data_IF_055601315239
#
_entry.id   IF_055601315239
#
_cell.length_a   1.000
_cell.length_b   1.000
_cell.length_c   1.000
_cell.angle_alpha   90.00
_cell.angle_beta   90.00
_cell.angle_gamma   90.00
#
_symmetry.space_group_name_H-M   'P 1'
#
loop_
_entity.id
_entity.type
_entity.pdbx_description
1 polymer ?
#
# COMPACT_ATOMS: atom_id res chain seq x y z
N UNK A 1 -14.12 1.24 9.13
CA UNK A 1 -14.80 1.34 7.75
C UNK A 1 -15.30 3.04 8.20
N UNK A 2 -15.78 3.04 6.74
CA UNK A 2 -16.35 4.66 6.19
C UNK A 2 -17.71 4.13 5.43
N UNK A 3 -19.28 4.55 5.86
CA UNK A 3 -20.26 4.27 5.27
C UNK A 3 -20.45 5.67 4.94
N UNK A 4 -21.06 5.86 3.11
CA UNK A 4 -21.37 7.37 2.82
C UNK A 4 -22.84 7.03 2.45
N UNK A 5 -23.79 7.35 2.13
CA UNK A 5 -24.97 7.61 1.51
C UNK A 5 -25.29 9.19 0.66
N UNK A 6 -25.35 9.39 0.05
CA UNK A 6 -25.85 10.83 -1.11
C UNK A 6 -24.81 11.77 -0.72
N UNK A 7 -23.70 11.58 -0.58
CA UNK A 7 -22.63 13.10 0.36
C UNK A 7 -21.85 13.58 -1.16
N UNK A 8 -21.51 11.98 -1.91
CA UNK A 8 -19.94 12.45 -2.21
C UNK A 8 -20.57 13.84 -3.46
N UNK A 9 -21.73 13.59 -4.44
CA UNK A 9 -22.58 14.38 -5.43
C UNK A 9 -22.65 15.70 -5.35
N UNK A 10 -22.60 15.97 -3.92
CA UNK A 10 -22.48 17.42 -3.88
C UNK A 10 -21.85 18.57 -3.21
N UNK A 11 -20.35 17.73 -3.08
CA UNK A 11 -18.91 18.11 -2.42
C UNK A 11 -18.43 18.98 -3.31
N UNK A 12 -18.27 20.53 -3.15
CA UNK A 12 -17.37 21.39 -4.06
C UNK A 12 -15.97 20.76 -4.39
N UNK A 13 -15.45 19.91 -3.19
CA UNK A 13 -13.75 19.55 -3.70
C UNK A 13 -14.06 17.70 -3.31
N UNK A 14 -14.94 17.07 -4.23
CA UNK A 14 -14.94 15.20 -4.02
C UNK A 14 -13.69 14.78 -4.16
N UNK A 15 -12.33 14.97 -4.86
CA UNK A 15 -11.40 14.74 -4.54
C UNK A 15 -10.72 14.62 -3.38
N UNK A 16 -10.79 15.56 -2.56
CA UNK A 16 -10.12 15.79 -1.11
C UNK A 16 -11.26 15.17 -0.43
N UNK A 17 -12.27 14.54 -0.28
CA UNK A 17 -13.08 13.81 0.06
C UNK A 17 -12.56 12.52 0.42
N UNK A 18 -12.48 11.99 -0.80
CA UNK A 18 -11.59 10.92 -1.22
C UNK A 18 -10.45 10.72 -0.75
N UNK A 19 -9.38 11.48 -0.30
CA UNK A 19 -8.26 11.98 0.00
C UNK A 19 -8.03 11.71 1.68
N UNK A 20 -9.27 12.52 2.49
CA UNK A 20 -9.69 12.57 3.69
C UNK A 20 -9.90 11.32 4.41
N UNK A 21 -11.14 10.31 3.21
CA UNK A 21 -11.51 8.91 3.74
C UNK A 21 -10.72 8.19 4.26
N UNK A 22 -9.60 8.38 3.11
CA UNK A 22 -8.49 6.86 2.63
C UNK A 22 -7.51 7.54 3.88
N UNK A 23 -7.46 9.29 4.04
CA UNK A 23 -6.32 9.14 5.56
C UNK A 23 -6.93 8.80 6.75
N UNK A 24 -8.46 9.04 7.22
CA UNK A 24 -9.11 8.48 8.48
C UNK A 24 -9.45 6.95 8.87
N UNK A 25 -9.41 6.42 8.02
CA UNK A 25 -8.97 4.71 7.53
C UNK A 25 -8.27 4.26 8.31
N UNK A 26 -8.64 3.77 9.48
CA UNK A 26 -7.60 2.14 9.83
C UNK A 26 -6.96 1.69 8.95
N UNK A 27 -5.66 1.27 8.87
CA UNK A 27 -5.03 0.00 7.60
C UNK A 27 -5.74 -1.30 8.17
N UNK A 28 -5.99 -1.48 6.09
CA UNK A 28 -7.29 -2.78 6.22
C UNK A 28 -8.82 -2.26 6.42
N UNK A 29 -9.17 -1.28 6.64
CA UNK A 29 -10.45 -0.50 6.85
C UNK A 29 -11.10 -0.38 5.28
N UNK A 30 -12.38 -0.39 5.15
CA UNK A 30 -12.82 -0.55 3.73
C UNK A 30 -14.10 1.15 3.89
N UNK A 31 -13.50 1.89 2.90
CA UNK A 31 -15.02 2.53 2.30
C UNK A 31 -16.00 2.29 1.26
N UNK A 32 -17.37 2.32 1.66
CA UNK A 32 -18.66 2.12 1.03
C UNK A 32 -19.04 3.38 1.28
N UNK A 33 -19.02 3.75 -0.72
CA UNK A 33 -19.79 4.87 -0.84
C UNK A 33 -21.35 4.38 -1.75
N UNK A 34 -22.31 4.56 -1.39
CA UNK A 34 -23.69 4.88 -1.45
C UNK A 34 -23.94 6.32 -2.31
N UNK A 35 -24.01 6.48 -3.69
CA UNK A 35 -24.44 7.63 -4.50
C UNK A 35 -24.44 7.44 -6.06
N UNK A 36 -25.22 8.35 -6.69
CA UNK A 36 -25.56 8.49 -8.06
C UNK A 36 -25.41 9.56 -8.95
N UNK A 37 -25.55 9.23 -9.93
CA UNK A 37 -25.53 10.39 -11.13
C UNK A 37 -26.49 11.09 -10.80
N UNK A 38 -26.84 12.03 -9.95
CA UNK A 38 -28.20 12.80 -9.38
C UNK A 38 -28.44 13.73 -10.95
N UNK A 39 -27.41 14.39 -11.18
CA UNK A 39 -27.73 15.47 -12.18
C UNK A 39 -26.82 15.14 -13.24
N UNK A 40 -26.45 14.31 -13.68
CA UNK A 40 -25.77 13.62 -15.59
C UNK A 40 -27.03 14.20 -16.06
N UNK A 41 -28.34 14.11 -16.12
CA UNK A 41 -29.02 14.77 -17.03
C UNK A 41 -29.16 16.21 -17.43
N UNK A 42 -28.42 16.80 -16.76
CA UNK A 42 -28.30 18.55 -16.95
C UNK A 42 -27.23 18.42 -17.99
N UNK A 43 -26.51 17.62 -18.52
CA UNK A 43 -25.75 17.93 -19.29
C UNK A 43 -25.69 16.25 -20.43
N UNK A 44 -26.49 15.11 -20.25
CA UNK A 44 -26.74 14.39 -21.23
C UNK A 44 -27.98 14.42 -21.58
N UNK A 45 -28.45 14.39 -22.92
CA UNK A 45 -29.70 14.69 -23.76
C UNK A 45 -30.44 13.32 -23.43
N UNK A 46 -29.83 12.61 -23.42
CA UNK A 46 -30.15 10.84 -23.22
C UNK A 46 -31.12 10.81 -22.01
N UNK A 47 -30.12 11.11 -20.71
CA UNK A 47 -30.49 11.22 -19.80
C UNK A 47 -31.45 11.61 -18.67
N UNK A 48 -31.36 13.50 -19.90
CA UNK A 48 -32.43 14.22 -19.69
C UNK A 48 -33.96 13.62 -20.15
N UNK A 49 -34.18 13.01 -21.72
CA UNK A 49 -35.28 12.23 -21.87
C UNK A 49 -35.55 11.04 -21.15
N UNK A 50 -34.85 10.71 -20.06
CA UNK A 50 -35.31 9.41 -19.31
C UNK A 50 -35.99 9.90 -18.16
N UNK A 51 -34.79 10.66 -17.53
CA UNK A 51 -35.31 11.68 -16.26
C UNK A 51 -37.24 12.29 -16.54
N UNK A 52 -37.22 12.77 -17.71
CA UNK A 52 -38.67 13.00 -17.98
C UNK A 52 -39.92 11.88 -17.57
N UNK A 53 -39.37 10.73 -18.49
CA UNK A 53 -39.86 9.96 -18.21
C UNK A 53 -40.35 9.83 -16.92
N UNK A 54 -39.57 9.43 -15.93
CA UNK A 54 -39.78 8.89 -14.84
C UNK A 54 -40.61 9.97 -13.95
N UNK A 55 -40.14 10.94 -14.25
CA UNK A 55 -41.65 11.95 -14.03
C UNK A 55 -42.80 12.05 -14.56
N UNK A 56 -43.12 11.27 -15.38
CA UNK A 56 -44.41 10.92 -15.98
C UNK A 56 -44.90 10.31 -15.32
N UNK A 57 -44.10 8.85 -15.18
CA UNK A 57 -44.18 7.24 -14.67
C UNK A 57 -45.08 7.88 -12.63
N UNK A 58 -44.23 8.68 -12.52
CA UNK A 58 -45.06 8.80 -10.96
C UNK A 58 -46.70 9.19 -10.69
N UNK A 59 -46.66 10.23 -12.11
CA UNK A 59 -48.21 10.54 -12.05
C UNK A 59 -48.80 9.44 -12.68
N UNK A 60 -48.84 8.38 -13.81
CA UNK A 60 -49.26 7.36 -13.92
C UNK A 60 -49.69 5.88 -13.10
N UNK A 61 -48.39 6.01 -12.29
CA UNK A 61 -48.55 4.99 -11.24
C UNK A 61 -48.93 5.60 -9.93
N UNK A 62 -49.50 6.91 -9.57
CA UNK A 62 -50.32 7.25 -8.75
C UNK A 62 -49.29 7.18 -7.08
N UNK A 63 -48.14 7.04 -7.13
CA UNK A 63 -46.74 6.89 -6.57
C UNK A 63 -46.42 8.85 -6.06
N UNK A 64 -46.14 8.84 -4.87
CA UNK A 64 -45.87 9.99 -4.89
C UNK A 64 -44.37 10.79 -5.32
N UNK A 65 -44.41 11.83 -5.66
CA UNK A 65 -43.58 12.40 -6.65
C UNK A 65 -42.82 12.91 -5.47
N UNK A 66 -41.46 12.55 -5.52
CA UNK A 66 -40.45 13.21 -4.35
C UNK A 66 -40.07 14.50 -4.70
N UNK A 67 -40.27 15.04 -5.70
CA UNK A 67 -39.92 16.31 -6.46
C UNK A 67 -41.14 17.38 -6.22
N UNK A 68 -41.93 16.18 -5.79
CA UNK A 68 -43.28 17.66 -5.37
C UNK A 68 -43.45 18.89 -4.65
N UNK A 69 -43.55 19.85 -5.12
CA UNK A 69 -43.39 21.16 -4.04
C UNK A 69 -41.67 21.95 -4.21
N UNK A 70 -40.96 21.14 -4.54
CA UNK A 70 -39.43 21.66 -4.83
C UNK A 70 -39.67 22.71 -6.13
N UNK A 71 -38.46 23.03 -5.99
CA UNK A 71 -38.22 24.34 -6.80
C UNK A 71 -36.97 24.15 -7.90
N UNK A 72 -37.42 23.13 -8.82
CA UNK A 72 -36.62 22.04 -9.63
C UNK A 72 -35.65 22.88 -10.60
N UNK A 73 -35.72 24.33 -11.09
CA UNK A 73 -34.99 25.24 -11.64
C UNK A 73 -34.21 25.98 -10.62
N UNK A 74 -34.30 25.81 -9.09
CA UNK A 74 -33.49 26.61 -8.17
C UNK A 74 -32.35 25.18 -8.08
N UNK A 75 -32.80 24.09 -8.10
CA UNK A 75 -31.99 23.00 -7.33
C UNK A 75 -30.81 22.83 -8.48
N UNK A 76 -31.03 22.90 -9.65
CA UNK A 76 -30.79 22.42 -10.79
C UNK A 76 -29.73 23.66 -11.25
N UNK A 77 -29.95 24.60 -10.75
CA UNK A 77 -28.90 26.13 -11.07
C UNK A 77 -28.05 25.41 -10.21
N UNK A 78 -28.47 25.00 -8.67
CA UNK A 78 -27.64 24.87 -7.61
C UNK A 78 -26.37 23.68 -8.42
N UNK A 79 -27.27 22.46 -8.57
CA UNK A 79 -26.29 21.14 -9.19
C UNK A 79 -25.41 21.21 -10.34
N UNK A 80 -25.51 22.79 -11.29
CA UNK A 80 -24.58 22.93 -12.31
C UNK A 80 -23.58 23.77 -11.92
N UNK A 81 -23.32 23.78 -10.26
CA UNK A 81 -22.64 24.88 -9.81
C UNK A 81 -21.64 23.67 -9.04
N UNK A 82 -21.87 22.21 -9.11
CA UNK A 82 -21.34 21.24 -8.19
C UNK A 82 -20.61 20.39 -9.37
N UNK A 83 -19.53 20.28 -8.72
CA UNK A 83 -18.34 19.56 -9.85
C UNK A 83 -19.04 18.32 -10.59
N UNK A 84 -19.29 17.53 -9.82
CA UNK A 84 -19.58 15.47 -10.02
C UNK A 84 -20.98 15.93 -11.25
N UNK A 85 -21.36 16.88 -11.05
CA UNK A 85 -22.59 16.95 -12.42
C UNK A 85 -22.29 16.69 -13.58
N UNK A 86 -21.43 17.64 -14.04
CA UNK A 86 -20.59 17.49 -15.25
C UNK A 86 -19.90 16.21 -16.11
N UNK A 87 -19.26 15.22 -14.64
CA UNK A 87 -18.61 14.03 -14.69
C UNK A 87 -19.28 13.19 -15.04
N UNK A 88 -18.81 12.05 -15.64
CA UNK A 88 -18.99 10.43 -16.09
C UNK A 88 -19.03 9.69 -14.61
N UNK A 89 -19.95 9.64 -14.21
CA UNK A 89 -20.23 8.72 -12.98
C UNK A 89 -20.74 7.26 -13.17
N UNK A 90 -20.18 6.17 -12.50
CA UNK A 90 -19.47 5.97 -11.45
C UNK A 90 -18.13 6.19 -12.01
N UNK A 91 -17.49 6.52 -13.48
CA UNK A 91 -16.31 5.79 -13.97
C UNK A 91 -14.78 6.91 -13.55
N UNK A 92 -16.04 8.16 -13.13
CA UNK A 92 -14.56 9.31 -12.56
C UNK A 92 -14.67 9.11 -11.22
N UNK A 93 -15.11 8.45 -10.47
CA UNK A 93 -15.09 8.17 -8.88
C UNK A 93 -14.11 6.77 -8.72
N UNK A 94 -14.21 5.99 -9.46
CA UNK A 94 -13.27 4.59 -9.37
C UNK A 94 -11.92 5.40 -10.17
N UNK A 95 -11.78 5.55 -10.97
CA UNK A 95 -10.36 6.62 -11.29
C UNK A 95 -9.66 7.31 -10.48
N UNK A 96 -10.55 8.57 -9.70
CA UNK A 96 -10.19 9.12 -8.10
C UNK A 96 -10.05 8.30 -7.51
N UNK A 97 -10.71 7.05 -6.42
CA UNK A 97 -9.99 6.26 -5.66
C UNK A 97 -9.26 5.79 -5.96
N UNK A 98 -8.73 4.79 -7.18
CA UNK A 98 -7.54 4.73 -7.75
C UNK A 98 -6.37 5.38 -7.76
N UNK A 99 -6.37 6.57 -7.79
CA UNK A 99 -5.47 7.61 -7.96
C UNK A 99 -4.96 8.03 -6.47
N UNK A 100 -6.21 8.10 -5.74
CA UNK A 100 -5.88 8.99 -4.13
C UNK A 100 -5.44 7.55 -3.56
N UNK A 101 -5.27 6.04 -4.19
CA UNK A 101 -4.32 4.89 -3.44
C UNK A 101 -5.11 3.66 -2.94
N UNK A 102 -6.36 3.69 -3.50
CA UNK A 102 -7.81 2.71 -2.40
C UNK A 102 -6.90 1.74 -3.65
N UNK A 103 -7.30 0.39 -2.62
CA UNK A 103 -6.86 -0.90 -3.16
C UNK A 103 -8.52 -1.57 -2.86
N UNK A 104 -8.72 -2.26 -4.43
CA UNK A 104 -9.60 -3.56 -4.18
C UNK A 104 -10.67 -2.34 -4.41
N UNK A 105 -10.38 -1.13 -5.69
CA UNK A 105 -11.97 -0.48 -6.11
C UNK A 105 -12.57 -1.09 -6.78
N UNK A 106 -14.12 -0.96 -6.35
CA UNK A 106 -14.93 -1.70 -7.27
C UNK A 106 -16.04 -0.69 -7.63
N UNK A 107 -16.98 -1.38 -7.67
CA UNK A 107 -18.60 -0.18 -8.19
C UNK A 107 -19.70 -1.62 -8.49
N UNK A 108 -20.74 -1.60 -7.62
CA UNK A 108 -22.02 -2.33 -7.85
C UNK A 108 -22.98 -1.25 -8.35
N UNK A 109 -22.73 -1.02 -9.60
CA UNK A 109 -23.89 -0.76 -10.48
C UNK A 109 -25.46 -0.96 -10.10
N UNK A 110 -25.49 -2.17 -9.77
CA UNK A 110 -27.05 -2.73 -9.43
C UNK A 110 -27.26 -2.64 -8.10
N UNK A 111 -26.93 -2.29 -6.87
CA UNK A 111 -27.25 -2.00 -5.36
C UNK A 111 -28.67 -1.76 -5.43
N UNK A 112 -29.05 -0.79 -5.96
CA UNK A 112 -30.34 -0.30 -5.78
C UNK A 112 -31.02 -1.19 -6.02
N UNK A 113 -31.18 -2.32 -6.56
CA UNK A 113 -32.50 -3.91 -6.43
C UNK A 113 -32.41 -4.27 -5.16
N UNK A 114 -31.46 -3.98 -4.14
CA UNK A 114 -31.37 -4.53 -3.27
C UNK A 114 -31.85 -3.70 -1.86
N UNK A 115 -31.57 -2.37 -1.88
CA UNK A 115 -31.85 -1.42 -1.38
C UNK A 115 -32.85 -0.42 -1.44
N UNK A 116 -33.17 -0.21 -2.35
CA UNK A 116 -34.40 0.47 -2.80
C UNK A 116 -35.42 0.44 -2.74
N UNK A 117 -37.09 0.85 -2.57
CA UNK A 117 -38.17 0.67 -2.12
C UNK A 117 -38.79 0.34 -3.56
N UNK A 118 -40.15 -0.41 -4.01
CA UNK A 118 -40.43 0.09 -5.27
C UNK A 118 -40.82 1.61 -5.35
N UNK A 119 -41.15 2.67 -4.84
CA UNK A 119 -41.35 3.94 -4.98
C UNK A 119 -40.36 4.63 -5.54
N UNK A 120 -39.00 4.35 -4.54
CA UNK A 120 -37.98 4.54 -4.53
C UNK A 120 -37.00 4.47 -6.18
N UNK A 121 -37.50 3.37 -6.64
CA UNK A 121 -37.23 2.59 -8.22
C UNK A 121 -37.83 3.59 -9.09
N UNK A 122 -39.43 3.64 -8.88
CA UNK A 122 -39.90 4.66 -10.06
C UNK A 122 -39.77 6.05 -10.18
N UNK A 123 -39.58 6.51 -8.84
CA UNK A 123 -38.61 7.92 -9.04
C UNK A 123 -37.75 8.29 -9.09
N UNK A 124 -36.88 7.25 -9.37
CA UNK A 124 -34.89 7.43 -9.62
C UNK A 124 -34.27 6.59 -10.29
N UNK A 125 -34.87 5.61 -11.45
CA UNK A 125 -34.95 4.87 -12.46
C UNK A 125 -33.69 5.32 -13.47
N UNK A 126 -33.87 6.14 -13.87
CA UNK A 126 -32.84 6.74 -14.87
C UNK A 126 -31.37 7.24 -13.22
N UNK A 127 -31.52 7.48 -12.17
CA UNK A 127 -30.39 7.72 -11.81
C UNK A 127 -30.42 6.82 -10.60
N UNK A 128 -30.08 5.50 -10.78
CA UNK A 128 -29.91 4.54 -9.70
C UNK A 128 -29.20 4.92 -9.00
N UNK A 129 -28.57 4.48 -7.47
CA UNK A 129 -27.58 4.12 -6.43
C UNK A 129 -26.78 3.33 -7.46
N UNK A 130 -25.68 3.38 -7.01
CA UNK A 130 -23.88 2.61 -6.94
C UNK A 130 -23.32 2.43 -5.63
N UNK A 131 -23.05 1.24 -5.82
CA UNK A 131 -22.06 1.34 -4.26
C UNK A 131 -20.58 1.33 -4.84
N UNK A 132 -19.78 2.42 -4.54
CA UNK A 132 -18.56 2.35 -4.87
C UNK A 132 -17.70 1.36 -3.15
N UNK A 133 -16.88 0.67 -3.63
CA UNK A 133 -15.64 0.11 -2.47
C UNK A 133 -14.45 0.35 -2.59
N UNK A 134 -13.58 0.61 -2.01
CA UNK A 134 -12.13 0.15 -1.27
C UNK A 134 -11.71 0.66 -0.15
N UNK A 135 -10.48 -0.17 -0.13
CA UNK A 135 -9.71 -0.81 0.99
C UNK A 135 -8.43 0.43 1.23
N UNK A 136 -8.45 0.36 2.30
CA UNK A 136 -7.03 1.26 2.70
C UNK A 136 -5.75 0.08 2.88
N UNK A 137 -4.69 0.03 2.63
CA UNK A 137 -3.64 -0.85 2.67
C UNK A 137 -3.28 -1.40 4.24
N UNK A 138 -3.39 -2.74 4.63
CA UNK A 138 -2.77 -2.48 5.71
C UNK A 138 -1.59 -2.37 5.89
N UNK A 139 -1.56 -2.16 7.63
CA UNK A 139 -0.23 -2.44 8.02
C UNK A 139 0.76 -3.53 7.70
N UNK A 140 2.32 -2.74 7.92
CA UNK A 140 3.39 -3.99 7.47
C UNK A 140 3.53 -4.23 9.19
N UNK A 141 3.80 -5.70 9.09
CA UNK A 141 4.01 -6.18 10.74
C UNK A 141 4.89 -7.23 10.41
N UNK A 142 6.46 -6.80 11.75
CA UNK A 142 7.38 -7.51 11.21
C UNK A 142 7.45 -7.65 12.80
N UNK A 143 7.96 -8.82 13.48
CA UNK A 143 8.36 -8.79 15.16
C UNK A 143 7.94 -7.93 15.90
N UNK A 144 8.63 -6.96 16.72
CA UNK A 144 8.41 -5.82 17.63
C UNK A 144 7.56 -4.61 16.63
N UNK A 145 7.59 -4.85 15.35
CA UNK A 145 7.44 -3.71 14.47
C UNK A 145 6.45 -3.34 13.65
N UNK A 146 5.50 -2.54 13.75
CA UNK A 146 4.36 -2.35 12.85
C UNK A 146 4.58 -0.85 12.02
N UNK A 147 4.26 -0.70 11.18
CA UNK A 147 4.82 0.41 9.93
C UNK A 147 3.28 0.47 9.14
N UNK A 148 2.41 1.68 9.18
CA UNK A 148 1.09 2.38 8.84
C UNK A 148 1.61 2.44 7.22
N UNK A 149 0.81 2.10 6.53
CA UNK A 149 1.03 2.64 4.63
C UNK A 149 1.37 4.33 5.07
N UNK A 150 2.51 4.09 3.83
CA UNK A 150 2.92 5.84 3.69
C UNK A 150 4.16 6.27 4.60
N UNK A 151 4.29 4.99 6.07
CA UNK A 151 4.58 5.49 6.92
C UNK A 151 6.70 4.34 6.41
N UNK A 152 7.42 5.38 7.43
CA UNK A 152 9.03 5.22 7.39
C UNK A 152 9.53 4.47 9.08
N UNK A 153 9.24 3.62 9.49
CA UNK A 153 10.32 3.12 10.91
C UNK A 153 11.55 3.03 10.92
N UNK A 154 12.13 3.77 12.34
CA UNK A 154 13.69 3.67 12.52
C UNK A 154 14.46 3.17 13.75
N UNK A 155 14.82 1.98 13.88
CA UNK A 155 14.68 1.40 15.15
C UNK A 155 15.42 0.05 15.07
N UNK A 156 15.54 -0.31 16.73
CA UNK A 156 15.75 -1.86 16.67
C UNK A 156 14.64 -2.86 16.17
N UNK A 157 14.85 -3.88 15.19
CA UNK A 157 14.14 -4.29 14.88
C UNK A 157 15.13 -6.11 15.77
N UNK A 158 13.84 -6.51 16.85
CA UNK A 158 14.18 -7.32 17.14
C UNK A 158 13.84 -9.09 16.83
N UNK A 159 14.85 -10.00 17.01
CA UNK A 159 14.29 -11.19 16.59
C UNK A 159 14.83 -12.41 17.85
N UNK A 160 14.45 -13.55 17.69
CA UNK A 160 15.08 -14.97 18.11
C UNK A 160 14.15 -14.29 19.92
N UNK A 161 12.96 -13.76 19.70
CA UNK A 161 12.32 -12.69 21.43
C UNK A 161 13.00 -11.56 21.81
N UNK A 162 14.10 -11.26 21.12
CA UNK A 162 14.23 -10.42 21.65
C UNK A 162 15.86 -10.41 21.65
N UNK A 163 16.73 -11.53 21.36
CA UNK A 163 17.62 -11.55 22.18
C UNK A 163 18.96 -10.70 20.56
N UNK A 164 18.25 -11.18 20.02
CA UNK A 164 19.10 -10.61 18.45
C UNK A 164 18.59 -9.13 18.70
N UNK A 165 18.68 -7.59 18.31
CA UNK A 165 18.74 -6.21 18.25
C UNK A 165 19.54 -5.92 16.92
N UNK A 166 19.27 -5.40 15.72
CA UNK A 166 19.22 -5.26 14.28
C UNK A 166 19.32 -3.73 14.43
N UNK A 167 19.88 -2.60 13.60
CA UNK A 167 19.81 -1.42 13.35
C UNK A 167 19.01 -1.66 12.19
N UNK A 168 17.57 -1.33 11.81
CA UNK A 168 16.77 -1.18 11.09
C UNK A 168 16.01 -0.30 10.54
N UNK A 169 15.42 -0.17 9.44
CA UNK A 169 14.60 1.02 8.51
C UNK A 169 13.51 0.23 7.73
N UNK A 170 12.55 0.23 7.75
CA UNK A 170 11.40 -0.08 7.29
C UNK A 170 10.67 1.18 6.74
N UNK A 171 10.38 1.23 5.33
CA UNK A 171 9.57 1.92 4.81
C UNK A 171 8.44 1.06 4.31
N UNK A 172 7.00 1.63 4.15
CA UNK A 172 6.16 0.85 3.99
C UNK A 172 4.77 1.93 2.62
N UNK A 173 5.51 1.70 1.77
CA UNK A 173 4.40 2.54 0.90
C UNK A 173 3.38 2.71 0.67
N UNK A 174 2.32 3.51 -0.06
CA UNK A 174 1.08 3.79 0.12
C UNK A 174 0.43 2.38 -1.21
N UNK A 175 0.70 2.43 -1.98
CA UNK A 175 0.66 0.97 -2.64
C UNK A 175 0.74 -0.09 -2.14
N UNK A 176 0.02 -1.02 -3.24
CA UNK A 176 0.54 -2.77 -2.91
C UNK A 176 1.80 -2.92 -3.96
N UNK A 177 2.70 -3.99 -3.37
CA UNK A 177 3.47 -4.59 -4.28
C UNK A 177 4.37 -5.15 -3.39
N UNK A 178 5.70 -5.98 -4.16
CA UNK A 178 6.84 -6.84 -3.44
C UNK A 178 7.34 -6.02 -2.17
N UNK A 179 7.99 -6.91 -1.62
CA UNK A 179 8.97 -6.86 -0.37
C UNK A 179 10.69 -7.07 -0.40
N UNK A 180 11.14 -5.74 -0.76
CA UNK A 180 12.39 -6.07 -0.55
C UNK A 180 13.21 -6.13 0.87
N UNK A 181 14.34 -6.77 0.80
CA UNK A 181 15.00 -6.86 2.26
C UNK A 181 16.19 -6.51 1.57
N UNK A 182 17.00 -5.73 2.62
CA UNK A 182 18.68 -5.24 2.23
C UNK A 182 19.29 -5.14 3.39
N UNK A 183 20.54 -5.98 3.60
CA UNK A 183 20.90 -6.22 4.70
C UNK A 183 22.46 -5.58 4.12
N UNK A 184 23.14 -5.51 5.21
CA UNK A 184 24.78 -4.98 5.16
C UNK A 184 25.59 -5.16 6.50
N UNK A 185 26.71 -5.53 6.71
CA UNK A 185 27.59 -5.90 7.83
C UNK A 185 27.52 -7.02 8.31
N UNK A 186 27.02 -8.06 7.02
CA UNK A 186 27.52 -9.56 8.03
C UNK A 186 28.77 -9.86 8.10
N UNK A 187 29.74 -8.67 7.34
CA UNK A 187 31.24 -9.24 7.47
C UNK A 187 31.17 -7.51 8.39
N UNK A 188 31.43 -7.44 9.67
CA UNK A 188 30.65 -5.76 10.53
C UNK A 188 32.71 -4.63 9.90
N UNK A 189 33.60 -5.16 9.65
CA UNK A 189 35.00 -4.55 8.86
C UNK A 189 34.45 -3.92 7.67
N UNK A 190 33.27 -4.57 6.81
CA UNK A 190 33.02 -4.12 5.50
C UNK A 190 32.17 -2.59 5.89
N UNK A 191 32.82 -1.68 6.18
CA UNK A 191 31.77 -0.39 6.02
C UNK A 191 31.10 0.43 5.00
N UNK A 192 31.92 0.25 3.69
CA UNK A 192 31.38 1.23 2.78
C UNK A 192 30.09 0.58 2.43
N UNK A 193 29.50 -1.00 2.61
CA UNK A 193 28.52 -1.41 2.28
C UNK A 193 27.35 -0.94 3.41
N UNK A 194 27.93 -0.95 4.75
CA UNK A 194 27.13 -0.62 6.00
C UNK A 194 26.93 0.78 5.68
N UNK A 195 27.80 1.86 5.47
CA UNK A 195 27.44 3.08 5.01
C UNK A 195 26.24 3.45 3.82
N UNK A 196 26.30 2.56 2.88
CA UNK A 196 25.63 2.40 1.57
C UNK A 196 24.16 2.37 2.11
N UNK A 197 23.98 1.35 3.21
CA UNK A 197 22.40 0.39 3.55
C UNK A 197 22.38 2.30 4.77
N UNK A 198 22.85 2.72 5.73
CA UNK A 198 22.85 3.86 6.06
C UNK A 198 21.95 5.42 5.18
N UNK A 199 23.01 5.29 4.59
CA UNK A 199 22.77 5.94 3.19
C UNK A 199 21.54 6.16 2.15
N UNK A 200 21.34 4.60 1.69
CA UNK A 200 19.88 4.84 1.23
C UNK A 200 19.02 4.68 2.38
N UNK A 201 19.03 4.31 3.38
CA UNK A 201 17.83 4.60 4.54
C UNK A 201 17.51 5.96 4.83
N UNK A 202 18.07 6.90 4.61
CA UNK A 202 18.01 7.66 4.74
C UNK A 202 17.61 8.79 3.73
N UNK A 203 18.52 8.47 2.01
CA UNK A 203 18.03 9.23 1.01
C UNK A 203 16.25 8.47 0.62
N UNK A 204 16.36 7.16 0.58
CA UNK A 204 14.86 6.99 0.23
C UNK A 204 13.47 7.95 1.08
N UNK A 205 12.91 8.58 -0.05
CA UNK A 205 11.60 9.03 0.05
C UNK A 205 10.40 7.73 0.22
N UNK A 206 9.84 7.70 1.00
CA UNK A 206 8.65 6.80 1.01
C UNK A 206 7.43 7.02 -0.59
N UNK A 207 7.29 8.00 -0.82
CA UNK A 207 6.55 8.76 -1.70
C UNK A 207 6.63 7.95 -2.71
N UNK A 208 7.83 7.42 -3.02
CA UNK A 208 8.90 6.56 -3.72
C UNK A 208 8.56 5.33 -4.25
N UNK A 209 8.22 5.15 -2.72
CA UNK A 209 8.23 3.04 -2.76
C UNK A 209 6.78 2.90 -2.80
N UNK A 210 7.05 1.65 -3.27
CA UNK A 210 5.84 0.66 -4.26
C UNK A 210 6.09 -0.39 -3.20
N UNK A 211 5.17 -1.45 -2.32
CA UNK A 211 5.86 -1.92 -1.95
C UNK A 211 6.59 -2.00 -0.32
N UNK A 212 7.17 -2.90 0.28
CA UNK A 212 7.82 -2.67 1.09
C UNK A 212 9.01 -2.53 1.07
N UNK A 213 10.03 -1.80 1.68
CA UNK A 213 11.58 -1.86 2.16
C UNK A 213 12.33 -2.16 3.18
N UNK A 214 12.77 -2.94 3.41
CA UNK A 214 13.43 -3.40 4.77
C UNK A 214 15.03 -3.22 4.91
N UNK A 215 15.62 -2.69 5.48
CA UNK A 215 17.13 -2.58 5.14
C UNK A 215 17.56 -2.41 6.89
N UNK A 216 18.48 -3.62 7.08
CA UNK A 216 18.80 -3.99 8.49
C UNK A 216 20.61 -3.42 8.05
N UNK A 217 20.92 -2.50 8.68
CA UNK A 217 22.21 -1.66 8.43
C UNK A 217 23.73 -2.39 8.78
N UNK A 218 23.28 -2.94 9.88
CA UNK A 218 24.55 -3.84 10.47
C UNK A 218 23.74 -5.18 10.61
N UNK A 219 24.56 -6.48 10.08
CA UNK A 219 23.91 -8.12 10.55
C UNK A 219 25.01 -8.21 11.85
N UNK A 220 25.67 -8.60 12.00
CA UNK A 220 26.69 -8.63 12.84
C UNK A 220 27.37 -7.21 13.65
N UNK A 221 26.37 -7.09 14.52
CA UNK A 221 26.43 -5.81 15.54
C UNK A 221 27.34 -6.07 16.47
N UNK A 222 27.08 -6.99 17.01
CA UNK A 222 28.45 -7.06 18.04
C UNK A 222 29.95 -7.04 17.57
N UNK A 223 30.13 -7.36 16.48
CA UNK A 223 31.76 -7.90 15.92
C UNK A 223 31.73 -6.09 15.39
N UNK A 224 30.56 -5.18 15.59
CA UNK A 224 30.99 -3.88 14.62
C UNK A 224 30.82 -3.01 15.82
N UNK A 225 30.26 -3.45 16.96
CA UNK A 225 30.90 -2.18 17.99
C UNK A 225 32.31 -2.20 18.30
N UNK A 226 32.59 -3.82 18.97
CA UNK A 226 33.75 -4.01 19.22
C UNK A 226 35.04 -4.52 18.31
N UNK A 227 34.67 -3.47 17.07
CA UNK A 227 35.35 -3.60 15.61
C UNK A 227 36.49 -4.86 15.65
N UNK A 228 35.23 -6.11 15.62
CA UNK A 228 36.24 -7.06 15.25
C UNK A 228 36.53 -7.72 14.00
N UNK A 229 36.21 -6.79 12.98
CA UNK A 229 36.49 -6.97 11.17
C UNK A 229 34.83 -8.39 11.14
N UNK A 230 35.65 -9.38 10.59
CA UNK A 230 34.48 -10.33 9.72
C UNK A 230 34.02 -11.47 10.75
N UNK A 231 34.53 -11.68 11.83
CA UNK A 231 33.89 -12.18 12.60
C UNK A 231 33.34 -12.73 13.85
N UNK A 232 32.51 -13.43 14.62
CA UNK A 232 31.82 -13.01 15.40
C UNK A 232 32.43 -13.07 16.71
N UNK A 233 32.14 -12.17 17.41
CA UNK A 233 32.47 -11.63 18.73
C UNK A 233 33.18 -12.59 20.07
N UNK A 234 32.01 -13.98 20.40
CA UNK A 234 32.36 -14.81 20.96
C UNK A 234 33.02 -16.01 20.36
N UNK A 235 32.76 -16.66 19.26
CA UNK A 235 32.52 -17.77 18.52
C UNK A 235 33.99 -17.54 17.41
N UNK A 236 33.91 -16.26 17.31
CA UNK A 236 35.08 -16.73 16.14
C UNK A 236 35.10 -17.07 14.62
N UNK A 237 33.39 -17.22 14.92
CA UNK A 237 32.60 -18.07 13.56
C UNK A 237 32.72 -16.51 12.44
N UNK A 238 32.25 -17.28 11.17
CA UNK A 238 32.08 -16.35 10.08
C UNK A 238 30.57 -16.40 9.78
N UNK A 239 30.07 -15.48 9.84
CA UNK A 239 28.49 -15.16 9.85
C UNK A 239 27.69 -15.92 8.37
N UNK A 240 28.73 -15.78 7.09
CA UNK A 240 28.46 -15.82 6.05
C UNK A 240 28.68 -16.96 5.28
N UNK A 241 29.05 -18.19 6.77
CA UNK A 241 29.60 -19.63 6.36
C UNK A 241 28.34 -20.25 7.47
N UNK A 242 27.70 -19.58 8.64
CA UNK A 242 26.72 -20.28 9.33
C UNK A 242 25.42 -19.87 8.84
N UNK A 243 24.66 -20.27 8.01
CA UNK A 243 23.74 -20.18 7.17
C UNK A 243 23.14 -21.07 6.29
N UNK A 244 22.35 -22.21 7.09
CA UNK A 244 20.55 -21.95 7.48
C UNK A 244 20.61 -21.61 8.72
N UNK A 245 21.88 -21.66 9.67
CA UNK A 245 22.53 -21.74 11.23
C UNK A 245 21.34 -22.75 12.34
N UNK A 246 21.70 -22.37 13.24
CA UNK A 246 20.99 -23.29 14.72
C UNK A 246 20.52 -22.58 15.77
N UNK A 247 19.25 -22.62 15.98
CA UNK A 247 18.91 -21.72 17.33
C UNK A 247 19.64 -22.46 18.69
N UNK A 248 19.95 -23.56 18.42
CA UNK A 248 20.97 -23.95 19.61
C UNK A 248 22.21 -23.80 19.79
N UNK A 249 22.96 -23.44 18.78
CA UNK A 249 24.10 -22.85 18.47
C UNK A 249 25.31 -21.91 19.00
N UNK A 250 26.15 -21.74 18.14
CA UNK A 250 27.21 -20.22 18.66
C UNK A 250 26.48 -19.28 18.58
N UNK A 251 26.86 -17.84 18.91
CA UNK A 251 26.44 -16.79 18.51
C UNK A 251 25.98 -16.57 16.78
N UNK A 252 27.21 -16.96 15.80
CA UNK A 252 26.74 -16.53 15.00
C UNK A 252 25.52 -17.75 14.13
N UNK A 253 25.74 -19.17 14.36
CA UNK A 253 24.85 -19.83 14.44
C UNK A 253 23.56 -19.38 14.55
N UNK A 254 23.19 -18.61 16.03
CA UNK A 254 21.72 -18.51 16.06
C UNK A 254 21.50 -17.26 15.27
N UNK A 255 22.00 -15.99 15.25
CA UNK A 255 21.88 -15.05 14.54
C UNK A 255 21.91 -16.03 12.85
N UNK A 256 22.24 -16.51 12.54
CA UNK A 256 22.20 -16.82 11.13
C UNK A 256 20.73 -17.90 11.16
N UNK A 257 20.58 -18.67 12.38
CA UNK A 257 19.28 -19.37 11.73
C UNK A 257 17.77 -18.23 11.93
N UNK A 258 18.05 -17.26 13.18
CA UNK A 258 16.89 -15.98 13.18
C UNK A 258 16.61 -15.57 12.06
N UNK A 259 17.89 -14.90 11.52
CA UNK A 259 17.98 -14.33 9.94
C UNK A 259 17.29 -15.16 8.82
N UNK A 260 17.40 -16.18 8.92
CA UNK A 260 16.70 -17.75 7.67
C UNK A 260 15.31 -17.64 8.38
N UNK A 261 14.89 -17.58 9.65
CA UNK A 261 14.03 -18.16 9.81
C UNK A 261 12.23 -16.98 10.06
N UNK A 262 13.24 -16.13 10.18
CA UNK A 262 12.33 -14.71 10.74
C UNK A 262 12.24 -13.52 9.90
N UNK A 263 13.64 -13.41 9.17
CA UNK A 263 13.60 -12.10 8.18
C UNK A 263 13.44 -12.36 6.61
N UNK A 264 14.62 -13.39 6.57
CA UNK A 264 14.47 -13.68 5.03
C UNK A 264 12.82 -14.13 4.71
N UNK A 265 12.39 -14.67 5.03
CA UNK A 265 10.83 -15.42 4.79
C UNK A 265 9.91 -14.73 4.64
N UNK A 266 9.97 -13.16 4.69
CA UNK A 266 8.99 -11.69 4.09
C UNK A 266 9.37 -11.32 3.36
N UNK A 267 10.57 -11.37 2.31
CA UNK A 267 11.25 -10.81 1.53
C UNK A 267 10.21 -11.62 0.12
N UNK A 268 10.11 -10.41 -0.65
CA UNK A 268 10.02 -11.18 -2.40
C UNK A 268 11.65 -11.40 -3.07
N UNK A 269 12.52 -10.29 -2.73
CA UNK A 269 13.62 -9.63 -2.94
C UNK A 269 14.83 -9.74 -1.80
N UNK A 270 15.62 -10.13 -2.14
CA UNK A 270 16.87 -9.73 -0.86
C UNK A 270 18.50 -9.41 -2.00
N UNK A 271 18.62 -8.36 -1.29
CA UNK A 271 20.15 -7.81 -1.76
C UNK A 271 20.99 -7.78 -0.19
N UNK A 272 22.39 -8.69 0.13
CA UNK A 272 23.18 -8.44 0.87
C UNK A 272 24.41 -7.86 0.07
N UNK A 273 24.56 -6.29 0.89
CA UNK A 273 25.77 -5.69 0.38
C UNK A 273 27.03 -6.09 1.61
N UNK A 274 27.70 -6.33 0.28
CA UNK A 274 29.25 -6.27 1.07
C UNK A 274 30.17 -5.33 0.78
N UNK A 275 31.67 -5.31 0.93
CA UNK A 275 32.20 -4.48 0.36
C UNK A 275 33.75 -5.09 0.39
N UNK A 276 35.38 -4.66 0.40
CA UNK A 276 35.89 -4.52 0.71
C UNK A 276 36.24 -4.66 2.50
N UNK A 277 36.84 -5.58 3.34
CA UNK A 277 37.58 -5.47 4.67
C UNK A 277 38.35 -4.20 4.38
N UNK A 278 38.43 -3.69 5.66
CA UNK A 278 38.65 -2.60 6.09
C UNK A 278 39.89 -2.13 5.71
N UNK A 279 40.53 -2.65 4.64
CA UNK A 279 41.62 -2.35 4.03
C UNK A 279 41.59 -2.76 2.35
N UNK A 280 40.54 -3.44 1.94
CA UNK A 280 40.99 -3.51 1.20
C UNK A 280 39.98 -2.85 -0.27
N UNK A 281 40.66 -2.69 -0.92
CA UNK A 281 40.26 -1.72 -2.51
C UNK A 281 39.87 -3.07 -3.31
N UNK A 282 37.84 -3.30 -3.33
CA UNK A 282 37.71 -4.42 -4.48
C UNK A 282 36.86 -3.43 -5.55
N UNK A 283 36.83 -4.02 -6.64
CA UNK A 283 36.44 -3.42 -7.80
C UNK A 283 34.96 -4.22 -7.40
N UNK A 284 33.76 -3.36 -8.22
CA UNK A 284 32.33 -3.26 -7.92
C UNK A 284 32.51 -4.71 -8.69
N UNK A 285 31.33 -5.60 -8.06
CA UNK A 285 30.57 -6.61 -8.26
C UNK A 285 29.90 -6.99 -7.92
N UNK A 286 28.25 -7.88 -8.71
CA UNK A 286 27.41 -8.47 -8.34
C UNK A 286 27.20 -10.19 -8.34
N UNK A 287 27.10 -10.80 -7.27
CA UNK A 287 27.17 -11.99 -7.12
C UNK A 287 25.62 -12.27 -7.56
N UNK A 288 25.14 -13.15 -8.32
CA UNK A 288 23.15 -13.65 -8.08
C UNK A 288 23.79 -15.65 -7.89
N UNK A 289 22.39 -15.99 -7.58
CA UNK A 289 22.12 -17.45 -6.89
C UNK A 289 22.91 -18.32 -8.58
N UNK A 290 23.44 -18.88 -8.88
CA UNK A 290 24.24 -20.01 -9.55
C UNK A 290 23.45 -21.34 -9.46
N UNK A 291 23.04 -21.84 -8.06
CA UNK A 291 22.93 -22.59 -7.91
C UNK A 291 21.23 -23.06 -6.94
N UNK A 292 19.89 -22.76 -7.24
CA UNK A 292 18.93 -22.06 -7.06
C UNK A 292 17.92 -22.66 -7.66
N UNK A 293 16.67 -22.79 -7.68
CA UNK A 293 15.12 -23.04 -8.59
C UNK A 293 15.49 -22.32 -9.78
N UNK A 294 15.54 -22.51 -11.04
CA UNK A 294 15.21 -21.63 -11.86
C UNK A 294 14.93 -20.63 -11.78
N UNK A 295 13.84 -20.46 -11.49
CA UNK A 295 13.13 -19.07 -11.24
C UNK A 295 13.55 -18.18 -10.40
N UNK A 296 14.13 -18.50 -9.63
CA UNK A 296 15.53 -17.87 -8.59
C UNK A 296 16.29 -17.07 -9.35
N UNK A 297 17.25 -18.39 -10.16
CA UNK A 297 18.35 -17.97 -10.88
C UNK A 297 18.57 -16.67 -12.00
N UNK A 298 17.36 -16.92 -12.37
CA UNK A 298 16.76 -16.08 -13.76
C UNK A 298 16.67 -14.33 -13.25
N UNK A 299 15.41 -14.53 -12.02
CA UNK A 299 15.16 -13.10 -11.07
C UNK A 299 16.76 -12.46 -10.77
N UNK A 300 17.52 -13.56 -9.81
CA UNK A 300 18.42 -12.72 -9.33
C UNK A 300 19.32 -12.19 -10.62
N UNK A 301 19.75 -13.39 -11.79
CA UNK A 301 20.26 -12.23 -12.68
C UNK A 301 19.71 -11.37 -13.37
N UNK A 302 18.08 -11.20 -13.82
CA UNK A 302 18.09 -9.92 -13.78
C UNK A 302 17.94 -8.39 -12.92
N UNK A 303 17.82 -8.80 -11.71
CA UNK A 303 18.39 -7.94 -10.50
C UNK A 303 20.00 -7.46 -10.59
N UNK A 304 20.44 -8.56 -11.06
CA UNK A 304 22.22 -8.12 -11.09
C UNK A 304 22.04 -7.06 -12.88
N UNK A 305 21.91 -7.48 -13.42
CA UNK A 305 22.36 -6.70 -15.26
C UNK A 305 21.38 -5.58 -14.87
N UNK A 306 20.98 -4.97 -13.30
CA UNK A 306 20.35 -3.74 -13.22
C UNK A 306 21.64 -2.37 -12.56
N UNK A 307 22.27 -2.87 -12.18
CA UNK A 307 23.64 -2.12 -11.76
C UNK A 307 24.82 -1.71 -12.01
#
# INVERSE_FOLDING_TARGET
VIVTRNVTWNLPRPDLAYREWLRVLKPGGVLYNFDADWYGHLYNEEKRNSYEKDRHQTEEQQVEDYYRGTDIEKMEEIARQVPLSRLERPKWDLETMTKTGFLDVSCDEAVWKEVWTEEEIINNSTSPIFLLTGRKRAAFHLKNITVEPGQKWNGELELADGEIRLPATVLHGHAEGKTMLITAGVHAGEYVGIQAAIELSQKLKIEKVIGTIIIVKVMNRPAFEHRNGSMGLTDGRNLNREFPGNPDGTEMERLAWAVSQELQPVADFYIDLHSGDDYEKLTPYVYYAGAAPENVVKISREMAEQV
#
